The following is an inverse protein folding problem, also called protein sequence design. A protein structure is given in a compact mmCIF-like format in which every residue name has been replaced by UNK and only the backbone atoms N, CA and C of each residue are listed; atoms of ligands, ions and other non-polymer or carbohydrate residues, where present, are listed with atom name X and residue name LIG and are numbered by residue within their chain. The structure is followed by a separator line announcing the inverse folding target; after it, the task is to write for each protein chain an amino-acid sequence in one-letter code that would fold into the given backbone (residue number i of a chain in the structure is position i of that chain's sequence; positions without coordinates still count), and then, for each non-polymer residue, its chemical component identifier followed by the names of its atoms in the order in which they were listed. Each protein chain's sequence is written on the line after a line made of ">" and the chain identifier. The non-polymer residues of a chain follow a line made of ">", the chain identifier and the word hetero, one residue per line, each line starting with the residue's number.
data_IF_468886469064
#
_entry.id   IF_468886469064
#
_cell.length_a   1.000
_cell.length_b   1.000
_cell.length_c   1.000
_cell.angle_alpha   90.00
_cell.angle_beta   90.00
_cell.angle_gamma   90.00
#
_symmetry.space_group_name_H-M   'P 1'
#
loop_
_entity.id
_entity.type
_entity.pdbx_description
1 polymer ?
#
# COMPACT_ATOMS: atom_id res chain seq x y z
N UNK A 1 24.98 -75.58 -14.83
CA UNK A 1 24.90 -74.64 -15.85
C UNK A 1 23.75 -73.62 -14.80
N UNK A 2 24.27 -72.62 -13.87
CA UNK A 2 22.98 -72.06 -13.53
C UNK A 2 23.02 -70.62 -13.48
N UNK A 3 21.84 -70.00 -14.22
CA UNK A 3 21.60 -68.64 -14.39
C UNK A 3 21.30 -67.84 -13.37
N UNK A 4 22.28 -66.87 -13.22
CA UNK A 4 21.58 -65.59 -12.36
C UNK A 4 21.08 -64.63 -12.86
N UNK A 5 19.32 -64.52 -12.76
CA UNK A 5 18.69 -63.13 -12.91
C UNK A 5 19.06 -62.20 -12.01
N UNK A 6 19.96 -61.05 -13.09
CA UNK A 6 20.30 -59.73 -11.78
C UNK A 6 19.04 -58.97 -12.63
N UNK A 7 17.97 -59.01 -11.38
CA UNK A 7 16.98 -57.84 -11.64
C UNK A 7 17.09 -56.37 -11.18
N UNK A 8 17.29 -55.71 -12.27
CA UNK A 8 17.40 -54.23 -11.90
C UNK A 8 16.48 -53.16 -11.05
N UNK A 9 16.29 -52.85 -10.16
CA UNK A 9 14.95 -51.85 -9.75
C UNK A 9 15.21 -50.63 -10.27
N UNK A 10 14.82 -49.97 -11.19
CA UNK A 10 14.93 -48.91 -11.50
C UNK A 10 13.93 -48.07 -10.27
N UNK A 11 14.42 -47.18 -9.45
CA UNK A 11 13.85 -46.19 -8.52
C UNK A 11 13.85 -44.86 -9.49
N UNK A 12 12.08 -44.50 -9.53
CA UNK A 12 11.80 -43.26 -10.25
C UNK A 12 11.73 -42.48 -9.18
N UNK A 13 12.37 -41.45 -8.96
CA UNK A 13 12.67 -40.27 -8.43
C UNK A 13 11.38 -39.31 -9.10
N UNK A 14 10.37 -39.26 -7.95
CA UNK A 14 8.89 -38.76 -8.45
C UNK A 14 9.33 -37.10 -7.67
N UNK A 15 10.15 -36.14 -8.75
CA UNK A 15 9.93 -34.98 -8.34
C UNK A 15 8.99 -33.92 -8.12
N UNK A 16 8.88 -33.65 -6.81
CA UNK A 16 7.47 -32.79 -6.37
C UNK A 16 7.53 -31.46 -7.01
N UNK A 17 6.62 -30.68 -7.40
CA UNK A 17 6.34 -29.64 -7.86
C UNK A 17 7.27 -28.36 -6.63
N UNK A 18 7.82 -27.66 -7.42
CA UNK A 18 8.41 -26.60 -5.99
C UNK A 18 7.07 -25.46 -5.98
N UNK A 19 6.79 -25.62 -4.86
CA UNK A 19 5.88 -24.73 -4.62
C UNK A 19 6.42 -23.37 -4.86
N UNK A 20 5.83 -22.52 -5.78
CA UNK A 20 5.83 -20.88 -6.17
C UNK A 20 5.42 -20.54 -4.69
N UNK A 21 6.74 -19.95 -3.80
CA UNK A 21 6.44 -19.33 -2.36
C UNK A 21 5.72 -17.62 -2.84
N UNK A 22 4.49 -17.32 -2.72
CA UNK A 22 3.83 -16.28 -3.11
C UNK A 22 5.07 -15.25 -2.25
N UNK A 23 5.51 -14.81 -2.76
CA UNK A 23 5.96 -13.50 -1.87
C UNK A 23 5.39 -12.51 -1.68
N UNK A 24 5.37 -12.25 -0.39
CA UNK A 24 4.21 -11.28 0.21
C UNK A 24 5.29 -9.94 0.57
N UNK A 25 4.84 -8.55 0.87
CA UNK A 25 4.95 -7.98 1.83
C UNK A 25 5.95 -8.15 3.29
N UNK A 26 6.73 -7.95 3.67
CA UNK A 26 7.30 -8.29 4.99
C UNK A 26 6.38 -6.64 5.83
N UNK A 27 6.58 -5.53 5.40
CA UNK A 27 5.60 -4.78 6.34
C UNK A 27 4.99 -4.61 5.73
N UNK A 28 3.47 -3.39 6.25
CA UNK A 28 1.79 -3.36 5.81
C UNK A 28 2.46 -1.36 5.10
N UNK A 29 1.27 -1.50 4.60
CA UNK A 29 0.63 -0.15 3.80
C UNK A 29 1.47 0.75 5.16
N UNK A 30 0.48 0.86 6.16
CA UNK A 30 0.70 1.91 7.19
C UNK A 30 2.01 1.80 7.84
N UNK A 31 2.73 0.91 8.25
CA UNK A 31 3.93 1.32 8.53
C UNK A 31 5.18 1.76 7.77
N UNK A 32 4.98 1.33 5.89
CA UNK A 32 5.46 2.02 5.22
C UNK A 32 5.26 3.48 5.20
N UNK A 33 4.05 3.81 5.18
CA UNK A 33 3.66 5.17 5.00
C UNK A 33 4.21 6.19 6.86
N UNK A 34 4.15 5.54 8.10
CA UNK A 34 4.44 5.88 9.33
C UNK A 34 6.10 6.38 9.07
N UNK A 35 6.71 5.35 8.53
CA UNK A 35 8.20 5.07 8.03
C UNK A 35 8.52 6.84 7.44
N UNK A 36 7.62 7.22 5.97
CA UNK A 36 7.75 8.29 5.45
C UNK A 36 7.20 9.46 5.87
N UNK A 37 5.98 9.46 6.50
CA UNK A 37 5.89 10.45 7.30
C UNK A 37 6.45 10.91 8.33
N UNK A 38 7.82 9.91 9.06
CA UNK A 38 8.28 10.44 10.52
C UNK A 38 9.56 10.80 9.97
N UNK A 39 10.43 9.98 8.79
CA UNK A 39 11.48 10.17 8.39
C UNK A 39 11.56 11.65 7.61
N UNK A 40 10.57 11.96 6.78
CA UNK A 40 10.58 13.50 5.90
C UNK A 40 9.76 14.57 6.24
N UNK A 41 9.33 14.38 7.86
CA UNK A 41 8.57 15.16 8.86
C UNK A 41 7.58 15.51 7.80
N UNK A 42 6.48 15.29 6.90
CA UNK A 42 5.73 15.56 6.01
C UNK A 42 4.41 14.72 6.73
N UNK A 43 3.45 14.99 5.67
CA UNK A 43 2.14 14.41 5.51
C UNK A 43 1.87 13.65 4.57
N UNK A 44 1.45 12.06 4.42
CA UNK A 44 0.67 11.50 3.28
C UNK A 44 -0.47 11.39 2.79
N UNK A 45 -0.64 11.46 1.91
CA UNK A 45 -2.10 11.84 1.48
C UNK A 45 -2.15 11.17 -0.03
N UNK A 46 -1.59 10.53 -0.37
CA UNK A 46 -1.37 9.15 -1.14
C UNK A 46 -0.78 8.02 -0.98
N UNK A 47 -0.83 6.65 -1.22
CA UNK A 47 -0.38 5.57 -1.01
C UNK A 47 -1.04 4.11 -1.47
N UNK A 48 0.19 3.66 -2.88
CA UNK A 48 -0.58 2.39 -3.21
C UNK A 48 1.17 1.42 -2.79
N UNK A 49 0.28 0.22 -3.20
CA UNK A 49 1.72 -1.23 -3.30
C UNK A 49 1.53 -1.39 -4.63
N UNK A 50 2.65 -1.43 -5.19
CA UNK A 50 3.18 -1.25 -6.37
C UNK A 50 4.48 -2.70 -6.88
N UNK A 51 4.61 -2.90 -8.09
CA UNK A 51 5.79 -3.47 -8.89
C UNK A 51 6.95 -2.82 -9.15
N UNK A 52 7.69 -2.22 -9.08
CA UNK A 52 8.51 -1.34 -9.39
C UNK A 52 10.10 -2.43 -10.29
N UNK A 53 10.36 -2.79 -11.22
CA UNK A 53 11.06 -3.65 -12.08
C UNK A 53 11.42 -4.79 -11.11
N UNK A 54 9.81 -5.15 -10.74
CA UNK A 54 10.30 -6.96 -10.01
C UNK A 54 10.69 -6.80 -8.61
N UNK A 55 10.57 -5.78 -7.96
CA UNK A 55 10.79 -5.31 -6.66
C UNK A 55 9.46 -4.80 -6.49
N UNK A 56 8.54 -5.57 -4.92
CA UNK A 56 7.52 -5.06 -4.19
C UNK A 56 8.04 -4.01 -3.40
N UNK A 57 7.05 -2.86 -3.99
CA UNK A 57 7.44 -1.36 -3.28
C UNK A 57 6.16 -1.26 -2.90
N UNK A 58 6.21 0.06 -1.76
CA UNK A 58 5.05 1.09 -1.62
C UNK A 58 5.50 2.27 -2.15
N UNK A 59 4.60 3.24 -3.12
CA UNK A 59 5.07 4.48 -3.80
C UNK A 59 3.94 5.43 -2.82
N UNK A 60 4.20 6.17 -1.88
CA UNK A 60 3.44 7.49 -0.75
C UNK A 60 3.97 8.74 -1.22
N UNK A 61 3.14 9.06 -1.94
CA UNK A 61 3.01 10.80 -2.05
C UNK A 61 2.77 11.26 -0.72
N UNK A 62 3.85 12.57 -0.34
CA UNK A 62 3.84 12.99 0.99
C UNK A 62 3.52 14.65 0.52
N UNK A 63 3.28 15.60 1.49
CA UNK A 63 3.50 17.21 1.31
C UNK A 63 4.32 17.71 2.71
N UNK A 64 4.80 18.12 2.15
CA UNK A 64 5.43 19.34 3.56
C UNK A 64 5.92 20.61 3.11
N UNK A 65 5.28 21.36 3.92
CA UNK A 65 5.04 23.03 3.74
C UNK A 65 4.20 23.58 2.09
N UNK A 66 3.58 22.84 1.77
CA UNK A 66 2.65 22.90 0.60
C UNK A 66 3.82 22.45 -0.36
N UNK A 67 4.85 21.57 -0.46
CA UNK A 67 5.08 21.17 -1.48
C UNK A 67 5.31 19.47 -1.39
N UNK A 68 4.64 19.00 -2.92
CA UNK A 68 4.68 17.51 -2.91
C UNK A 68 5.99 16.90 -2.74
N UNK A 69 5.85 15.51 -2.22
CA UNK A 69 6.86 14.79 -2.79
C UNK A 69 6.96 13.62 -2.49
N UNK A 70 7.28 12.50 -3.70
CA UNK A 70 7.37 11.34 -3.40
C UNK A 70 8.48 9.96 -2.79
N UNK A 71 7.83 9.46 -2.20
CA UNK A 71 8.86 8.39 -1.99
C UNK A 71 8.51 6.75 -2.13
N UNK A 72 9.50 6.28 -2.46
CA UNK A 72 9.42 4.92 -2.94
C UNK A 72 10.42 4.10 -1.60
N UNK A 73 9.30 2.99 -0.95
CA UNK A 73 9.72 2.08 0.17
C UNK A 73 10.01 1.05 -0.33
N UNK A 74 10.51 0.28 -0.19
CA UNK A 74 10.93 -1.26 -0.29
C UNK A 74 10.12 -2.55 0.48
N UNK A 75 9.29 -3.14 0.06
CA UNK A 75 7.84 -3.46 0.95
C UNK A 75 8.30 -4.83 1.94
N UNK A 76 9.49 -5.14 1.72
CA UNK A 76 9.92 -6.09 2.62
C UNK A 76 11.20 -5.28 3.59
N UNK A 77 12.16 -4.57 3.36
CA UNK A 77 12.86 -4.10 4.49
C UNK A 77 12.10 -2.87 4.83
N UNK A 78 11.67 -2.06 4.15
CA UNK A 78 11.01 -1.25 5.16
C UNK A 78 11.46 0.61 4.98
N UNK A 79 12.85 0.03 4.08
CA UNK A 79 14.11 0.80 3.45
C UNK A 79 13.42 2.26 2.49
N UNK A 80 14.19 3.37 2.60
CA UNK A 80 13.31 4.19 1.56
C UNK A 80 14.47 4.09 0.30
N UNK A 81 13.99 3.48 -1.30
CA UNK A 81 14.51 3.41 -2.34
C UNK A 81 14.95 4.03 -3.10
N UNK A 82 14.00 5.54 -2.92
CA UNK A 82 13.84 6.51 -3.65
C UNK A 82 13.08 7.44 -3.29
N UNK A 83 13.61 8.82 -3.71
CA UNK A 83 12.89 10.42 -3.15
C UNK A 83 12.60 10.92 -4.58
N UNK A 84 11.26 11.31 -4.81
CA UNK A 84 11.58 12.40 -5.84
C UNK A 84 10.68 13.66 -5.53
N UNK A 85 10.88 14.59 -7.19
CA UNK A 85 9.40 15.31 -6.90
C UNK A 85 8.78 15.79 -7.70
N UNK A 86 7.76 14.84 -7.13
CA UNK A 86 6.55 14.47 -8.79
C UNK A 86 6.36 16.15 -9.42
N UNK A 87 6.31 16.14 -10.75
CA UNK A 87 5.94 17.43 -11.41
C UNK A 87 4.26 17.76 -11.48
N UNK A 88 3.89 17.79 -10.48
CA UNK A 88 3.04 18.36 -10.07
C UNK A 88 2.98 19.62 -10.97
N UNK A 89 2.22 20.07 -11.94
CA UNK A 89 2.15 21.22 -12.60
C UNK A 89 0.99 22.02 -11.73
N UNK A 90 1.09 23.25 -11.35
CA UNK A 90 0.73 24.49 -10.51
C UNK A 90 -1.13 24.57 -10.74
N UNK A 91 -1.77 23.18 -10.83
CA UNK A 91 -3.23 23.35 -10.68
C UNK A 91 -3.45 23.57 -9.30
N UNK A 92 -4.63 24.48 -9.02
CA UNK A 92 -5.24 24.86 -8.18
C UNK A 92 -6.18 24.14 -7.61
N UNK A 93 -6.84 22.91 -7.78
CA UNK A 93 -6.70 21.78 -7.27
C UNK A 93 -5.87 20.80 -6.37
N UNK A 94 -5.04 20.56 -6.94
CA UNK A 94 -3.53 20.09 -6.25
C UNK A 94 -3.53 20.60 -4.86
N UNK A 95 -3.25 22.33 -4.85
CA UNK A 95 -3.11 23.00 -3.57
C UNK A 95 -4.31 23.16 -2.52
N UNK A 96 -5.50 22.45 -2.92
CA UNK A 96 -6.66 22.25 -2.10
C UNK A 96 -6.46 20.81 -1.45
N UNK A 97 -6.29 19.92 -2.23
CA UNK A 97 -5.89 18.29 -1.49
C UNK A 97 -4.68 18.38 -1.09
N UNK A 98 -3.64 19.20 -0.49
CA UNK A 98 -2.65 19.40 0.23
C UNK A 98 -2.56 20.08 0.86
N UNK A 99 -3.31 21.01 1.06
CA UNK A 99 -4.02 21.76 2.49
C UNK A 99 -4.63 20.78 3.20
N UNK A 100 -5.71 20.02 2.72
CA UNK A 100 -6.22 19.10 3.54
C UNK A 100 -5.55 18.13 3.93
N UNK A 101 -4.88 17.03 3.49
CA UNK A 101 -3.95 16.92 3.94
C UNK A 101 -2.75 17.01 5.34
N UNK A 102 -2.17 18.16 4.99
CA UNK A 102 -1.48 19.39 5.90
C UNK A 102 -2.03 19.70 7.30
N UNK A 103 -3.19 19.12 7.22
CA UNK A 103 -4.14 20.03 8.19
C UNK A 103 -5.30 18.77 8.99
N UNK A 104 -5.08 17.70 8.14
CA UNK A 104 -5.93 16.68 8.93
C UNK A 104 -5.65 16.47 10.17
N UNK A 105 -6.40 15.70 10.83
CA UNK A 105 -5.79 15.90 12.58
C UNK A 105 -5.45 14.71 13.04
N UNK A 106 -5.41 13.90 11.79
CA UNK A 106 -4.65 12.19 12.05
C UNK A 106 -3.57 11.84 11.26
N UNK A 107 -2.69 11.53 11.17
CA UNK A 107 -1.73 10.70 10.44
C UNK A 107 -2.27 10.08 8.91
N UNK A 108 -1.61 9.49 7.61
CA UNK A 108 -2.37 8.62 6.88
C UNK A 108 -2.34 7.30 7.35
N UNK A 109 -1.34 7.07 8.35
CA UNK A 109 -0.65 5.62 8.98
C UNK A 109 -1.48 5.42 10.01
N UNK A 110 -2.11 6.31 10.87
CA UNK A 110 -3.00 6.42 11.96
C UNK A 110 -4.80 5.85 11.55
N UNK A 111 -4.57 6.85 10.01
CA UNK A 111 -6.21 6.57 9.37
C UNK A 111 -6.04 5.06 8.76
N UNK A 112 -4.96 4.48 8.10
CA UNK A 112 -5.23 3.16 8.07
C UNK A 112 -5.75 1.96 8.84
N UNK A 113 -4.41 2.60 10.12
CA UNK A 113 -5.16 1.77 11.34
C UNK A 113 -6.56 1.75 11.88
N UNK A 114 -7.17 2.90 11.71
CA UNK A 114 -8.15 2.93 12.05
C UNK A 114 -9.75 1.88 10.95
N UNK A 115 -9.01 2.31 9.76
CA UNK A 115 -10.01 1.83 8.81
C UNK A 115 -9.69 0.05 8.55
N UNK A 116 -8.66 0.16 9.56
CA UNK A 116 -8.40 -2.22 9.03
C UNK A 116 -8.60 -2.40 10.17
N UNK A 117 -8.73 -2.15 11.59
CA UNK A 117 -9.42 -2.29 12.72
C UNK A 117 -10.70 -2.11 12.63
N UNK A 118 -11.41 -1.37 12.44
CA UNK A 118 -12.92 -0.98 11.60
C UNK A 118 -13.39 -2.00 10.47
N UNK A 119 -12.86 -2.56 9.53
CA UNK A 119 -13.45 -3.32 8.31
C UNK A 119 -12.37 -4.73 8.56
N UNK A 120 -11.62 -4.72 9.59
CA UNK A 120 -11.08 -6.00 9.67
C UNK A 120 -10.24 -6.50 7.75
N UNK A 121 -10.33 -5.68 7.40
CA UNK A 121 -10.01 -5.35 5.84
C UNK A 121 -7.88 -5.09 5.55
N UNK A 122 -7.63 -4.97 4.95
CA UNK A 122 -6.52 -4.50 4.71
C UNK A 122 -6.19 -3.61 3.90
N UNK A 123 -5.79 -2.58 4.32
CA UNK A 123 -5.84 -1.10 2.91
C UNK A 123 -4.80 -1.34 2.00
N UNK A 124 -5.11 -1.87 0.58
CA UNK A 124 -4.29 -1.72 -0.53
C UNK A 124 -3.82 -0.22 -1.16
N UNK A 125 -4.31 0.35 -1.27
CA UNK A 125 -4.55 1.70 -2.05
C UNK A 125 -4.79 2.46 -1.41
N UNK A 126 -4.48 4.14 -1.35
CA UNK A 126 -5.55 5.20 -0.92
C UNK A 126 -4.92 6.49 -2.08
N UNK A 127 -6.52 7.33 -2.39
CA UNK A 127 -6.39 8.46 -3.12
C UNK A 127 -6.95 9.68 -2.04
N UNK A 128 -6.15 10.69 -2.22
CA UNK A 128 -7.11 11.69 -1.35
C UNK A 128 -8.07 12.38 -2.60
N UNK A 129 -9.26 12.35 -2.24
CA UNK A 129 -10.64 12.50 -2.94
C UNK A 129 -11.31 13.93 -2.79
N UNK A 130 -11.66 14.68 -3.35
CA UNK A 130 -12.50 15.71 -3.32
C UNK A 130 -13.84 15.95 -3.91
N UNK A 131 -14.70 15.42 -2.91
CA UNK A 131 -16.30 15.07 -2.75
C UNK A 131 -17.47 16.37 -2.34
N UNK A 132 -17.63 16.50 -3.19
CA UNK A 132 -19.45 17.92 -2.57
C UNK A 132 -18.40 18.60 -1.55
N UNK A 133 -17.33 19.87 -1.79
CA UNK A 133 -16.44 20.50 -1.35
C UNK A 133 -15.75 19.76 0.26
N UNK A 134 -15.89 18.86 0.39
CA UNK A 134 -15.51 18.12 1.47
C UNK A 134 -14.16 16.66 0.72
N UNK A 135 -13.10 17.00 1.96
CA UNK A 135 -11.94 15.79 1.10
C UNK A 135 -12.13 14.36 1.94
N UNK A 136 -11.67 13.32 1.13
CA UNK A 136 -12.14 11.96 1.69
C UNK A 136 -10.63 11.44 1.28
N UNK A 137 -10.46 10.43 1.72
CA UNK A 137 -9.41 8.79 1.73
C UNK A 137 -10.16 7.84 1.27
N UNK A 138 -9.86 8.15 -0.50
CA UNK A 138 -10.92 6.81 -0.49
C UNK A 138 -9.62 5.27 -0.54
N UNK A 139 -10.37 4.13 0.01
CA UNK A 139 -9.28 3.00 0.29
C UNK A 139 -9.69 1.89 -0.30
N UNK A 140 -8.94 1.22 -0.86
CA UNK A 140 -9.02 0.18 -1.26
C UNK A 140 -8.97 -1.15 0.06
N UNK A 141 -9.61 -1.69 -0.37
CA UNK A 141 -9.64 -3.06 0.84
C UNK A 141 -9.72 -4.57 0.67
N UNK A 142 -8.73 -5.22 0.69
CA UNK A 142 -8.31 -6.38 0.93
C UNK A 142 -8.65 -7.12 2.23
N UNK A 143 -9.55 -8.50 1.68
CA UNK A 143 -9.90 -9.01 2.61
C UNK A 143 -11.34 -8.57 3.44
N UNK A 144 -11.96 -7.95 3.06
CA UNK A 144 -12.79 -7.41 3.83
C UNK A 144 -14.21 -7.27 2.86
N UNK A 145 -15.65 -7.50 3.64
CA UNK A 145 -16.79 -7.07 3.00
C UNK A 145 -16.97 -6.34 1.11
N UNK A 146 -16.82 -5.15 2.09
CA UNK A 146 -16.37 -3.59 1.63
C UNK A 146 -15.44 -3.75 0.94
N UNK A 147 -15.10 -3.66 -0.48
CA UNK A 147 -13.77 -3.47 -1.00
C UNK A 147 -13.42 -1.78 -0.87
N UNK A 148 -14.37 -1.02 -0.98
CA UNK A 148 -13.79 0.46 -0.54
C UNK A 148 -14.67 0.99 0.51
N UNK A 149 -14.00 2.00 0.68
CA UNK A 149 -14.57 2.65 1.73
C UNK A 149 -14.02 4.19 1.63
N UNK A 150 -15.29 4.78 1.54
CA UNK A 150 -14.75 6.67 2.31
C UNK A 150 -14.15 7.22 3.50
N UNK A 151 -12.83 7.52 3.57
CA UNK A 151 -12.70 7.83 4.87
C UNK A 151 -12.58 9.48 4.99
N UNK A 152 -13.66 10.67 5.48
CA UNK A 152 -13.80 11.82 5.71
C UNK A 152 -12.30 12.24 6.62
N UNK A 153 -11.52 13.00 6.06
CA UNK A 153 -10.27 13.51 6.32
C UNK A 153 -10.41 14.12 7.38
N UNK A 154 -11.34 15.37 8.01
CA UNK A 154 -11.66 16.02 9.22
C UNK A 154 -12.10 15.19 10.08
N UNK A 155 -13.01 14.20 9.77
CA UNK A 155 -14.00 13.74 11.18
C UNK A 155 -13.50 12.17 11.47
N UNK A 156 -12.77 11.67 10.41
CA UNK A 156 -12.54 10.07 10.29
C UNK A 156 -13.93 9.44 9.72
N UNK A 157 -14.89 9.45 9.71
CA UNK A 157 -16.11 9.08 9.53
C UNK A 157 -15.91 7.99 8.05
N UNK A 158 -16.11 6.57 8.39
CA UNK A 158 -15.93 5.47 7.40
C UNK A 158 -17.21 5.18 6.92
N UNK A 159 -17.40 5.71 5.44
CA UNK A 159 -18.70 5.11 4.68
C UNK A 159 -18.02 4.31 3.07
N UNK A 160 -18.72 2.93 3.65
CA UNK A 160 -18.53 2.06 2.66
C UNK A 160 -18.77 2.76 0.97
N UNK A 161 -18.50 2.25 0.07
CA UNK A 161 -18.80 2.75 -1.11
C UNK A 161 -19.18 1.32 -1.70
N UNK A 162 -20.78 1.27 -1.78
CA UNK A 162 -21.06 0.13 -2.82
C UNK A 162 -21.55 0.71 -3.82
N UNK A 163 -20.52 -0.29 -4.75
CA UNK A 163 -20.33 -0.68 -6.02
C UNK A 163 -21.86 -1.13 -6.82
N UNK A 164 -22.09 0.13 -7.53
CA UNK A 164 -23.17 -0.01 -8.65
C UNK A 164 -23.17 -1.25 -9.71
#
# INVERSE_FOLDING_TARGET
>A
MKFHIVTLAAAAALALPASAQVVRPEITLAQAVETAESQFGARAYDAEFDMDQGDMVYEIDLVKDGRPMEVVIDARTGHVVRQSKPFIGRLPIVGDKLKAAQSAPRTLSQTITMVEAATKGRVAEIDLERRGGRHYYEMELIGAPDREVLVDVRTGAITPLIGE
#
